data_IF_343154575627
#
_entry.id   IF_343154575627
#
_cell.length_a   1.000
_cell.length_b   1.000
_cell.length_c   1.000
_cell.angle_alpha   90.00
_cell.angle_beta   90.00
_cell.angle_gamma   90.00
#
_symmetry.space_group_name_H-M   'P 1'
#
loop_
_entity.id
_entity.type
_entity.pdbx_description
1 polymer ?
#
# COMPACT_ATOMS: atom_id res chain seq x y z
N UNK A 1 10.47 10.48 17.09
CA UNK A 1 11.45 10.55 16.17
C UNK A 1 11.61 9.81 14.89
N UNK A 2 11.78 10.53 13.78
CA UNK A 2 11.18 10.04 12.70
C UNK A 2 12.44 8.21 12.24
N UNK A 3 11.57 7.25 12.00
CA UNK A 3 12.65 5.94 11.65
C UNK A 3 13.37 6.57 10.57
N UNK A 4 14.35 6.52 11.09
CA UNK A 4 16.37 6.40 10.42
C UNK A 4 15.67 5.45 9.27
N UNK A 5 15.84 5.69 8.07
CA UNK A 5 15.94 4.82 6.94
C UNK A 5 16.82 3.97 6.58
N UNK A 6 16.42 2.62 5.95
CA UNK A 6 18.21 2.13 6.42
C UNK A 6 19.31 3.55 4.76
N UNK A 7 18.22 3.77 3.95
CA UNK A 7 19.07 4.39 2.81
C UNK A 7 19.64 5.89 3.65
N UNK A 8 19.67 6.27 4.86
CA UNK A 8 20.17 7.20 5.38
C UNK A 8 21.34 7.01 6.45
N UNK A 9 21.52 5.47 6.66
CA UNK A 9 22.40 5.31 7.27
C UNK A 9 23.54 4.50 6.30
N UNK A 10 23.20 4.51 5.15
CA UNK A 10 24.30 3.85 3.86
C UNK A 10 24.71 5.26 3.26
N UNK A 11 23.45 5.63 3.08
CA UNK A 11 23.55 7.04 1.78
C UNK A 11 24.24 8.43 2.28
N UNK A 12 25.75 8.22 2.54
CA UNK A 12 25.65 9.92 3.06
C UNK A 12 26.03 10.54 1.49
N UNK A 13 25.99 11.86 1.75
CA UNK A 13 26.39 12.80 0.17
C UNK A 13 27.82 12.38 0.23
N UNK A 14 28.64 12.42 1.05
CA UNK A 14 30.01 11.89 0.44
C UNK A 14 30.27 10.69 -0.34
N UNK A 15 29.50 9.77 0.52
CA UNK A 15 29.78 8.44 -0.13
C UNK A 15 28.79 8.54 -1.72
N UNK A 16 28.08 8.93 -1.60
CA UNK A 16 27.43 9.28 -2.63
C UNK A 16 28.26 9.68 -4.10
N UNK A 17 28.74 11.08 -3.51
CA UNK A 17 30.00 11.66 -4.03
C UNK A 17 31.07 11.30 -4.62
N UNK A 18 31.28 9.83 -4.27
CA UNK A 18 32.57 8.73 -5.20
C UNK A 18 31.93 8.17 -5.84
N UNK A 19 30.65 7.99 -6.16
CA UNK A 19 30.44 6.76 -6.91
C UNK A 19 30.71 7.68 -8.19
N UNK A 20 31.35 6.11 -9.62
CA UNK A 20 32.35 6.83 -10.52
C UNK A 20 30.93 7.79 -11.57
N UNK A 21 31.51 8.34 -12.46
CA UNK A 21 31.05 9.14 -13.60
C UNK A 21 30.45 8.29 -14.47
N UNK A 22 30.74 7.16 -14.29
CA UNK A 22 30.13 6.50 -15.84
C UNK A 22 28.34 5.60 -14.85
N UNK A 23 29.11 4.63 -13.62
CA UNK A 23 27.84 4.43 -12.81
C UNK A 23 26.91 5.48 -12.93
N UNK A 24 26.88 6.91 -12.53
CA UNK A 24 26.00 7.84 -12.02
C UNK A 24 25.65 8.07 -13.76
N UNK A 25 25.71 7.72 -15.13
CA UNK A 25 25.72 8.19 -16.08
C UNK A 25 24.60 6.89 -16.67
N UNK A 26 24.90 5.80 -16.03
CA UNK A 26 24.14 4.67 -16.16
C UNK A 26 22.78 5.10 -15.15
N UNK A 27 22.86 5.10 -13.77
CA UNK A 27 22.18 5.69 -13.24
C UNK A 27 20.86 6.37 -13.60
N UNK A 28 21.48 7.50 -14.15
CA UNK A 28 20.70 8.91 -14.17
C UNK A 28 19.72 8.45 -15.70
N UNK A 29 20.68 7.72 -16.79
CA UNK A 29 19.62 7.55 -18.07
C UNK A 29 18.72 6.35 -17.82
N UNK A 30 18.88 5.35 -16.44
CA UNK A 30 17.84 4.69 -16.08
C UNK A 30 16.65 5.14 -15.92
N UNK A 31 16.78 6.03 -14.77
CA UNK A 31 15.99 7.38 -14.40
C UNK A 31 14.86 7.86 -15.20
N UNK A 32 15.85 8.66 -16.18
CA UNK A 32 14.99 9.52 -17.24
C UNK A 32 14.29 8.18 -18.22
N UNK A 33 14.91 7.08 -18.30
CA UNK A 33 14.04 6.32 -18.82
C UNK A 33 12.59 5.58 -18.03
N UNK A 34 12.83 6.02 -17.15
CA UNK A 34 11.28 5.79 -16.07
C UNK A 34 10.69 6.68 -15.98
N UNK A 35 11.16 8.16 -16.37
CA UNK A 35 10.48 9.21 -16.69
C UNK A 35 9.57 9.51 -17.93
N UNK A 36 10.56 9.02 -19.19
CA UNK A 36 9.81 9.09 -20.21
C UNK A 36 8.94 7.76 -20.45
N UNK A 37 8.45 6.61 -19.48
CA UNK A 37 7.70 5.58 -19.34
C UNK A 37 6.62 6.38 -18.49
N UNK A 38 6.28 7.63 -17.76
CA UNK A 38 5.09 8.01 -17.29
C UNK A 38 5.29 7.36 -15.66
N UNK A 39 6.25 7.09 -15.28
CA UNK A 39 6.36 6.39 -13.36
C UNK A 39 6.21 8.00 -12.85
N UNK A 40 5.98 7.41 -11.61
CA UNK A 40 5.21 8.45 -10.30
C UNK A 40 6.50 8.57 -10.30
N UNK A 41 6.53 9.66 -9.26
CA UNK A 41 7.87 10.48 -8.93
C UNK A 41 8.00 9.91 -7.97
N UNK A 42 7.16 9.12 -6.96
CA UNK A 42 7.57 8.02 -5.47
C UNK A 42 8.08 6.97 -6.63
N UNK A 43 8.16 6.19 -7.17
CA UNK A 43 8.39 5.18 -7.77
C UNK A 43 10.23 5.46 -8.60
N UNK A 44 9.97 6.66 -8.97
CA UNK A 44 11.41 7.14 -9.56
C UNK A 44 12.24 7.27 -8.32
N UNK A 45 11.82 8.15 -7.49
CA UNK A 45 13.05 8.16 -6.06
C UNK A 45 12.73 6.90 -5.44
N UNK A 46 12.05 6.16 -5.45
CA UNK A 46 12.36 4.27 -4.71
C UNK A 46 13.56 3.77 -5.64
N UNK A 47 13.50 4.13 -6.92
CA UNK A 47 14.41 3.26 -8.14
C UNK A 47 15.90 4.25 -7.91
N UNK A 48 15.44 5.26 -7.49
CA UNK A 48 17.18 6.37 -6.83
C UNK A 48 17.72 5.83 -6.11
N UNK A 49 17.07 6.05 -4.75
CA UNK A 49 17.25 5.32 -3.54
C UNK A 49 17.77 3.72 -3.39
N UNK A 50 17.02 3.20 -4.14
CA UNK A 50 17.41 1.87 -3.56
C UNK A 50 18.72 1.55 -4.93
N UNK A 51 19.14 2.32 -5.58
CA UNK A 51 20.80 1.99 -6.80
C UNK A 51 21.43 2.78 -5.89
N UNK A 52 21.21 3.97 -5.29
CA UNK A 52 22.57 4.84 -4.68
C UNK A 52 22.81 3.70 -3.18
N UNK A 53 21.99 2.56 -2.69
CA UNK A 53 22.67 1.83 -1.64
C UNK A 53 23.24 0.86 -2.56
N UNK A 54 22.99 0.59 -3.67
CA UNK A 54 24.05 -0.44 -4.56
C UNK A 54 25.49 0.12 -4.83
N UNK A 55 25.51 1.22 -5.30
CA UNK A 55 26.54 2.01 -5.85
C UNK A 55 27.24 2.69 -4.33
N UNK A 56 26.59 2.91 -3.15
CA UNK A 56 27.80 3.12 -2.29
C UNK A 56 28.02 1.86 -1.79
N UNK A 57 27.31 0.81 -1.94
CA UNK A 57 28.35 -0.72 -1.24
C UNK A 57 29.64 -0.73 -2.61
N UNK A 58 28.96 -0.61 -3.54
CA UNK A 58 29.78 -1.04 -4.86
C UNK A 58 31.53 -0.03 -4.72
N UNK A 59 30.93 0.96 -4.20
CA UNK A 59 32.36 2.29 -3.88
C UNK A 59 32.85 1.40 -2.64
N UNK A 60 32.29 1.34 -1.22
CA UNK A 60 32.74 0.44 -0.66
C UNK A 60 33.40 -0.67 -0.19
N UNK A 61 32.80 -2.00 -1.31
CA UNK A 61 33.23 -2.95 -0.82
C UNK A 61 33.10 -3.74 -2.61
N UNK A 62 33.38 -3.54 -3.57
CA UNK A 62 33.79 -3.66 -4.67
C UNK A 62 34.31 -2.74 -5.60
N UNK A 63 35.29 -1.83 -5.06
CA UNK A 63 35.95 -0.81 -5.97
C UNK A 63 35.39 -0.21 -6.85
N UNK A 64 34.60 0.47 -6.45
CA UNK A 64 33.86 1.52 -7.42
C UNK A 64 33.63 0.53 -9.20
N UNK A 65 33.22 -0.36 -9.14
CA UNK A 65 33.33 -1.44 -10.15
C UNK A 65 32.38 -0.48 -11.10
N UNK A 66 32.84 -0.71 -12.91
CA UNK A 66 32.15 -0.12 -13.53
C UNK A 66 30.93 -1.03 -13.81
N UNK A 67 29.75 -0.93 -13.82
CA UNK A 67 28.29 -2.17 -13.37
C UNK A 67 28.51 -2.95 -14.94
N UNK A 68 28.60 -2.49 -16.10
CA UNK A 68 28.66 -3.58 -17.39
C UNK A 68 29.67 -4.53 -17.37
N UNK A 69 30.81 -4.08 -16.11
CA UNK A 69 31.36 -5.48 -15.84
C UNK A 69 31.38 -6.41 -14.38
N UNK A 70 30.59 -6.09 -14.14
CA UNK A 70 29.51 -6.81 -12.90
C UNK A 70 29.25 -8.51 -13.52
N UNK A 71 29.60 -9.34 -12.72
CA UNK A 71 29.97 -10.52 -12.64
C UNK A 71 28.43 -10.89 -11.71
N UNK A 72 28.14 -12.28 -11.59
CA UNK A 72 27.54 -12.89 -11.34
C UNK A 72 28.35 -12.91 -9.37
N UNK A 73 29.24 -13.14 -9.53
CA UNK A 73 30.05 -13.03 -7.94
C UNK A 73 29.61 -11.72 -7.02
N UNK A 74 29.53 -10.82 -8.42
CA UNK A 74 29.84 -9.86 -7.46
C UNK A 74 27.87 -8.95 -7.16
N UNK A 75 27.51 -9.66 -7.50
CA UNK A 75 25.56 -9.83 -7.28
C UNK A 75 25.60 -10.90 -6.16
N UNK A 76 26.45 -11.85 -5.99
CA UNK A 76 26.03 -12.80 -5.01
C UNK A 76 26.72 -12.32 -3.47
N UNK A 77 28.01 -11.52 -3.68
CA UNK A 77 28.43 -10.98 -2.71
C UNK A 77 27.78 -9.72 -1.63
N UNK A 78 26.87 -8.53 -3.25
CA UNK A 78 26.07 -7.69 -2.61
C UNK A 78 24.76 -8.32 -1.81
N UNK A 79 24.55 -9.18 -2.26
CA UNK A 79 22.81 -9.98 -1.28
C UNK A 79 23.16 -10.58 -0.36
N UNK A 80 24.50 -11.17 -0.26
CA UNK A 80 25.78 -11.81 1.30
C UNK A 80 25.38 -10.43 1.92
N UNK A 81 25.87 -9.28 1.43
CA UNK A 81 26.17 -8.02 2.61
C UNK A 81 24.99 -7.67 3.23
N UNK A 82 23.92 -7.34 1.95
CA UNK A 82 22.65 -7.12 2.72
C UNK A 82 21.63 -8.15 3.64
N UNK A 83 21.76 -9.56 3.20
CA UNK A 83 21.40 -10.56 4.20
C UNK A 83 22.74 -10.57 5.26
N UNK A 84 23.42 -10.53 5.39
CA UNK A 84 24.54 -11.35 6.76
C UNK A 84 24.76 -10.01 7.43
N UNK A 85 25.35 -8.70 6.75
CA UNK A 85 26.02 -7.67 7.63
C UNK A 85 25.00 -6.76 8.00
N UNK A 86 24.03 -6.61 7.00
CA UNK A 86 23.11 -5.38 7.51
C UNK A 86 21.74 -6.28 7.59
N UNK A 87 21.03 -7.23 7.66
CA UNK A 87 20.72 -8.18 8.20
C UNK A 87 19.36 -7.70 7.94
N UNK A 88 19.06 -7.33 6.76
CA UNK A 88 17.63 -7.05 5.61
C UNK A 88 16.82 -8.56 5.78
N UNK A 89 15.94 -8.14 5.84
CA UNK A 89 15.11 -9.57 5.51
C UNK A 89 14.62 -9.62 3.65
N UNK A 90 14.55 -11.09 3.93
CA UNK A 90 14.48 -11.50 2.50
C UNK A 90 13.31 -10.58 1.30
N UNK A 91 12.49 -9.99 1.96
CA UNK A 91 11.68 -9.36 0.80
C UNK A 91 12.13 -8.23 0.53
N UNK A 92 13.37 -7.13 1.60
CA UNK A 92 14.02 -5.72 1.22
C UNK A 92 14.86 -6.19 -0.04
N UNK A 93 15.31 -7.82 0.70
CA UNK A 93 17.15 -7.32 -0.25
C UNK A 93 16.34 -8.08 -2.00
N UNK A 94 15.34 -9.10 -2.03
CA UNK A 94 14.19 -9.14 -3.37
C UNK A 94 13.75 -7.96 -3.88
N UNK A 95 13.37 -6.95 -3.20
CA UNK A 95 13.05 -5.32 -4.06
C UNK A 95 14.50 -5.31 -4.39
N UNK A 96 15.55 -4.71 -3.47
CA UNK A 96 17.07 -4.26 -4.11
C UNK A 96 17.78 -4.70 -5.33
N UNK A 97 17.63 -6.28 -5.22
CA UNK A 97 17.71 -6.69 -6.36
C UNK A 97 17.25 -6.76 -7.79
N UNK A 98 15.46 -6.52 -7.30
CA UNK A 98 15.08 -6.46 -8.48
C UNK A 98 14.74 -4.74 -8.90
N UNK A 99 14.97 -4.00 -8.66
CA UNK A 99 15.81 -2.87 -8.93
C UNK A 99 16.95 -2.70 -9.69
N UNK A 100 17.94 -3.41 -9.10
CA UNK A 100 19.27 -3.93 -10.27
C UNK A 100 18.99 -4.51 -11.33
N UNK A 101 18.18 -5.49 -11.52
CA UNK A 101 17.84 -6.47 -12.95
C UNK A 101 17.08 -5.74 -13.34
N UNK A 102 15.96 -4.51 -12.85
CA UNK A 102 14.92 -3.64 -13.81
C UNK A 102 15.84 -2.45 -15.10
N UNK A 103 17.64 -2.10 -13.95
CA UNK A 103 18.42 -1.23 -14.46
C UNK A 103 19.18 -2.07 -15.86
N UNK A 104 19.45 -3.03 -15.18
CA UNK A 104 20.26 -4.32 -16.30
C UNK A 104 19.35 -4.48 -17.65
N UNK A 105 18.15 -4.63 -17.18
CA UNK A 105 16.63 -5.15 -18.52
C UNK A 105 17.12 -3.52 -19.49
N UNK A 106 17.64 -2.07 -19.06
CA UNK A 106 17.11 -1.45 -19.52
C UNK A 106 18.62 -1.19 -20.21
N UNK A 107 19.62 -1.54 -19.82
CA UNK A 107 20.97 -1.38 -20.19
C UNK A 107 20.72 -2.61 -21.43
N UNK A 108 20.53 -3.38 -21.32
CA UNK A 108 20.63 -4.39 -21.88
C UNK A 108 19.10 -3.98 -23.32
N UNK A 109 18.58 -3.73 -22.87
CA UNK A 109 17.71 -3.18 -24.37
C UNK A 109 17.47 -1.91 -25.24
N UNK A 110 18.10 -1.20 -24.22
CA UNK A 110 18.00 0.09 -24.74
C UNK A 110 19.56 1.12 -24.98
N UNK A 111 20.46 0.36 -24.21
CA UNK A 111 21.87 0.63 -24.11
C UNK A 111 22.25 -0.29 -25.91
N UNK A 112 22.22 -1.16 -26.42
CA UNK A 112 22.27 -2.37 -27.27
C UNK A 112 23.70 -1.99 -28.04
N UNK A 113 23.24 -0.55 -28.81
CA UNK A 113 24.47 0.01 -29.34
C UNK A 113 25.79 -0.11 -28.95
N UNK A 114 26.12 0.69 -27.29
CA UNK A 114 27.00 0.98 -26.77
C UNK A 114 27.70 -0.36 -26.27
N UNK A 115 26.25 -1.36 -25.74
CA UNK A 115 27.04 -2.36 -24.58
C UNK A 115 26.47 -3.59 -25.07
N UNK A 116 26.75 -3.92 -26.51
CA UNK A 116 26.02 -5.48 -27.08
C UNK A 116 26.28 -7.01 -26.64
N UNK A 117 27.48 -6.51 -25.82
CA UNK A 117 27.09 -8.04 -24.71
C UNK A 117 27.12 -8.31 -23.40
N UNK A 118 26.31 -7.15 -22.99
CA UNK A 118 25.67 -6.69 -21.96
C UNK A 118 24.44 -7.60 -22.00
N UNK A 119 24.09 -8.22 -20.65
CA UNK A 119 23.19 -9.38 -20.12
C UNK A 119 22.71 -9.12 -19.18
N UNK A 120 21.81 -9.11 -18.58
CA UNK A 120 21.17 -9.25 -17.61
C UNK A 120 21.56 -10.68 -16.66
N UNK A 121 22.67 -10.66 -15.86
CA UNK A 121 22.84 -11.61 -14.86
C UNK A 121 22.15 -11.39 -13.72
N UNK A 122 21.22 -10.75 -13.09
CA UNK A 122 20.67 -10.63 -11.74
C UNK A 122 19.70 -11.65 -11.51
N UNK A 123 19.15 -12.05 -12.92
CA UNK A 123 17.75 -12.81 -12.96
C UNK A 123 18.19 -14.49 -13.31
N UNK A 124 19.19 -14.33 -13.25
CA UNK A 124 20.45 -15.96 -13.45
C UNK A 124 20.87 -16.60 -12.10
N UNK A 125 20.67 -15.48 -10.96
CA UNK A 125 20.56 -15.82 -9.46
C UNK A 125 19.34 -15.91 -8.70
N UNK A 126 19.62 -16.97 -7.72
CA UNK A 126 18.44 -17.31 -7.25
C UNK A 126 18.24 -15.75 -5.88
N UNK A 127 16.83 -15.59 -5.87
CA UNK A 127 16.68 -14.62 -4.24
C UNK A 127 16.46 -15.41 -3.26
N UNK A 128 17.11 -14.78 -2.07
CA UNK A 128 16.44 -15.74 -0.85
C UNK A 128 15.05 -15.80 -0.87
N UNK A 129 14.73 -17.35 0.05
CA UNK A 129 12.87 -17.18 -0.54
C UNK A 129 12.31 -16.47 0.30
N UNK A 130 10.85 -16.30 -0.09
CA UNK A 130 10.16 -15.36 0.42
C UNK A 130 9.48 -15.84 1.92
N UNK A 131 10.16 -15.20 2.81
CA UNK A 131 9.76 -15.15 4.21
C UNK A 131 8.86 -14.12 4.44
N UNK A 132 7.87 -14.18 5.10
CA UNK A 132 6.98 -13.46 5.63
C UNK A 132 7.71 -12.65 6.78
N UNK A 133 7.82 -11.12 6.59
CA UNK A 133 8.44 -10.68 8.21
C UNK A 133 7.86 -10.35 9.25
N UNK A 134 6.59 -10.26 8.67
CA UNK A 134 5.84 -9.68 10.65
C UNK A 134 4.47 -10.48 10.22
N UNK A 135 3.91 -10.65 11.54
CA UNK A 135 2.52 -11.45 11.34
C UNK A 135 1.62 -10.41 10.92
N UNK A 136 0.68 -10.70 10.65
CA UNK A 136 -0.34 -9.69 10.12
C UNK A 136 -1.29 -9.46 10.81
N UNK A 137 -1.19 -8.05 11.64
CA UNK A 137 -2.63 -7.83 12.21
C UNK A 137 -4.13 -7.87 11.55
N UNK A 138 -4.44 -8.73 12.37
CA UNK A 138 -5.93 -9.23 12.25
C UNK A 138 -6.86 -8.58 13.27
N UNK A 139 -7.44 -7.38 12.80
CA UNK A 139 -8.78 -6.38 13.18
C UNK A 139 -10.05 -7.35 13.29
N UNK A 140 -9.91 -7.31 14.59
CA UNK A 140 -11.43 -7.90 14.85
C UNK A 140 -12.51 -7.16 15.26
N UNK A 141 -13.76 -7.17 15.05
CA UNK A 141 -14.72 -6.03 15.85
C UNK A 141 -14.96 -5.46 17.14
N UNK A 142 -14.11 -6.60 18.13
CA UNK A 142 -14.22 -6.43 19.33
C UNK A 142 -13.14 -5.43 19.72
N UNK A 143 -12.03 -5.62 18.74
CA UNK A 143 -10.49 -4.52 19.37
C UNK A 143 -11.48 -3.42 18.64
N UNK A 144 -12.18 -3.15 17.29
CA UNK A 144 -12.56 -2.24 16.55
C UNK A 144 -13.77 -1.12 17.49
N UNK A 145 -14.45 -1.59 17.80
CA UNK A 145 -15.84 -1.19 18.32
C UNK A 145 -15.58 -0.50 19.52
N UNK A 146 -14.65 -1.11 20.98
CA UNK A 146 -13.97 0.23 21.63
C UNK A 146 -13.06 1.31 21.12
N UNK A 147 -12.38 0.86 20.37
CA UNK A 147 -11.52 2.28 20.02
C UNK A 147 -12.36 3.05 19.20
N UNK A 148 -13.66 2.94 18.51
CA UNK A 148 -14.32 3.71 17.76
C UNK A 148 -15.40 4.13 18.74
N UNK A 149 -15.68 4.03 19.69
CA UNK A 149 -16.32 4.58 21.09
C UNK A 149 -15.50 5.46 21.85
N UNK A 150 -14.44 4.80 21.86
CA UNK A 150 -13.48 5.69 22.76
C UNK A 150 -13.40 7.00 21.78
N UNK A 151 -12.75 7.08 20.87
CA UNK A 151 -12.82 8.43 19.52
C UNK A 151 -14.05 9.13 19.45
N UNK A 152 -15.16 8.85 19.83
CA UNK A 152 -16.52 9.43 19.91
C UNK A 152 -16.30 9.74 21.53
N UNK A 153 -16.40 9.62 22.07
CA UNK A 153 -16.38 9.62 23.67
C UNK A 153 -15.04 10.86 23.98
N UNK A 154 -14.01 10.71 23.39
CA UNK A 154 -12.83 11.75 23.34
C UNK A 154 -13.31 13.17 21.69
N UNK A 155 -14.33 12.65 21.83
CA UNK A 155 -14.85 14.08 20.36
C UNK A 155 -13.90 14.16 19.39
N UNK A 156 -13.16 12.95 19.28
CA UNK A 156 -12.19 12.97 17.59
C UNK A 156 -13.17 12.59 16.51
N UNK A 157 -14.00 13.26 16.38
CA UNK A 157 -14.88 12.65 15.14
C UNK A 157 -14.30 12.63 13.97
N UNK A 158 -13.36 13.40 13.80
CA UNK A 158 -12.75 13.14 11.92
C UNK A 158 -11.67 12.12 12.24
N UNK A 159 -10.96 11.71 13.17
CA UNK A 159 -10.64 10.52 13.46
C UNK A 159 -11.24 8.91 13.51
N UNK A 160 -12.32 9.18 14.58
CA UNK A 160 -13.35 8.27 14.31
C UNK A 160 -13.91 7.70 12.61
N UNK A 161 -14.14 8.92 12.20
CA UNK A 161 -14.52 8.79 10.66
C UNK A 161 -13.56 8.35 9.99
N UNK A 162 -12.69 8.33 9.69
CA UNK A 162 -11.44 7.93 9.25
C UNK A 162 -10.89 6.32 9.12
N UNK A 163 -11.19 6.29 10.51
CA UNK A 163 -11.30 4.96 10.73
C UNK A 163 -13.25 3.96 10.06
N UNK A 164 -13.53 4.65 10.41
CA UNK A 164 -15.24 4.20 10.26
C UNK A 164 -14.92 3.83 8.33
N UNK A 165 -14.44 4.83 7.64
CA UNK A 165 -14.22 5.09 6.17
C UNK A 165 -13.03 3.94 5.60
N UNK A 166 -12.17 3.87 6.07
CA UNK A 166 -11.06 3.03 6.31
C UNK A 166 -11.63 1.28 6.21
N UNK A 167 -12.44 1.23 7.23
CA UNK A 167 -13.27 -0.17 7.45
C UNK A 167 -14.16 -0.58 6.38
N UNK A 168 -15.26 0.68 6.02
CA UNK A 168 -16.01 0.53 5.62
C UNK A 168 -16.09 0.56 3.99
N UNK A 169 -14.71 0.96 3.35
CA UNK A 169 -14.54 1.11 2.10
C UNK A 169 -13.50 0.44 1.65
N UNK A 170 -12.46 -0.24 2.34
CA UNK A 170 -11.46 -0.99 2.24
C UNK A 170 -10.37 0.02 1.41
N UNK A 171 -10.54 1.22 1.43
CA UNK A 171 -9.72 1.80 0.33
C UNK A 171 -8.15 2.18 1.21
N UNK A 172 -7.28 2.01 0.10
CA UNK A 172 -5.57 2.29 0.77
C UNK A 172 -5.46 4.03 1.31
N UNK A 173 -4.78 3.65 2.22
CA UNK A 173 -4.28 5.38 3.08
C UNK A 173 -4.16 6.43 2.38
N UNK A 174 -3.78 6.74 1.08
CA UNK A 174 -3.94 7.57 -0.18
C UNK A 174 -5.44 7.65 -0.46
N UNK A 175 -6.04 6.77 -0.98
CA UNK A 175 -7.05 6.93 -1.25
C UNK A 175 -8.20 7.53 -0.28
N UNK A 176 -8.18 7.60 1.05
CA UNK A 176 -8.71 7.96 1.50
C UNK A 176 -8.68 9.64 2.10
N UNK A 177 -8.06 10.32 1.33
CA UNK A 177 -6.86 11.75 1.39
C UNK A 177 -8.11 12.33 0.24
N UNK A 178 -8.61 11.30 -0.55
CA UNK A 178 -9.06 11.72 -1.87
C UNK A 178 -11.01 11.82 -1.88
N UNK A 179 -11.54 12.03 -0.20
CA UNK A 179 -12.96 11.40 -0.62
C UNK A 179 -13.35 12.96 -0.54
N UNK A 180 -14.08 13.36 -0.72
CA UNK A 180 -14.79 14.74 -0.69
C UNK A 180 -16.46 14.27 0.26
N UNK A 181 -17.20 15.57 1.17
CA UNK A 181 -18.23 15.25 1.85
C UNK A 181 -19.00 15.45 0.73
N UNK A 182 -19.19 16.35 -0.39
CA UNK A 182 -20.60 15.30 -1.20
C UNK A 182 -20.39 14.29 -1.86
N UNK A 183 -19.58 13.45 -1.64
CA UNK A 183 -19.71 11.89 -2.26
C UNK A 183 -20.67 11.08 -1.22
N UNK A 184 -21.15 11.68 -0.07
CA UNK A 184 -21.87 10.71 1.07
C UNK A 184 -23.60 11.25 0.88
N UNK A 185 -23.99 11.84 0.09
CA UNK A 185 -25.20 12.40 0.03
C UNK A 185 -26.02 11.18 -0.54
N UNK A 186 -27.17 11.13 0.18
CA UNK A 186 -28.05 10.14 -0.05
C UNK A 186 -28.71 9.65 -1.69
N UNK A 187 -28.39 10.96 -2.59
CA UNK A 187 -28.51 10.64 -3.94
C UNK A 187 -27.70 9.24 -4.34
N UNK A 188 -26.49 9.33 -3.31
CA UNK A 188 -25.57 8.58 -3.80
C UNK A 188 -25.43 7.06 -3.39
N UNK A 189 -26.34 7.14 -2.60
CA UNK A 189 -26.99 5.47 -2.07
C UNK A 189 -27.68 4.85 -2.98
N UNK A 190 -26.55 3.79 -3.48
CA UNK A 190 -27.41 2.51 -4.14
C UNK A 190 -27.64 1.19 -3.48
N UNK A 191 -28.67 0.53 -3.75
CA UNK A 191 -29.23 -1.02 -3.00
C UNK A 191 -29.95 -0.16 -1.58
N UNK A 192 -29.71 0.93 -0.95
CA UNK A 192 -30.18 1.23 0.37
C UNK A 192 -28.84 1.09 1.53
N UNK A 193 -27.57 0.45 0.68
CA UNK A 193 -26.30 0.03 1.82
C UNK A 193 -25.33 0.10 1.57
N UNK A 194 -24.81 0.62 0.03
CA UNK A 194 -23.77 1.32 -0.37
C UNK A 194 -23.83 2.72 -0.89
N UNK A 195 -22.84 3.39 -0.60
CA UNK A 195 -22.07 4.89 -0.96
C UNK A 195 -21.77 4.28 -2.73
N UNK A 196 -21.56 5.10 -3.39
CA UNK A 196 -21.22 4.88 -4.68
C UNK A 196 -20.72 6.48 -4.68
N UNK A 197 -19.22 6.97 -4.78
CA UNK A 197 -18.53 7.80 -5.79
C UNK A 197 -19.18 8.39 -6.82
N UNK A 198 -20.19 9.47 -6.97
CA UNK A 198 -19.89 9.76 -8.01
C UNK A 198 -19.01 10.00 -9.52
N UNK A 199 -18.10 10.42 -8.63
CA UNK A 199 -16.48 10.57 -9.23
C UNK A 199 -15.86 9.22 -9.31
N UNK A 200 -14.94 8.75 -10.14
CA UNK A 200 -13.67 8.29 -10.17
C UNK A 200 -12.38 9.02 -9.52
N UNK A 201 -11.99 8.22 -7.98
CA UNK A 201 -10.92 8.61 -7.36
C UNK A 201 -9.96 7.93 -8.26
N UNK A 202 -8.93 8.81 -8.12
CA UNK A 202 -7.51 8.47 -8.65
C UNK A 202 -6.44 7.32 -7.34
N UNK A 203 -6.60 6.07 -7.74
CA UNK A 203 -5.58 4.76 -7.41
C UNK A 203 -4.58 4.48 -7.55
N UNK A 204 -4.08 3.48 -7.07
CA UNK A 204 -2.36 3.55 -7.03
C UNK A 204 -2.86 2.50 -8.76
N UNK A 205 -1.51 2.94 -9.26
CA UNK A 205 -1.66 2.68 -10.88
C UNK A 205 0.12 2.68 -10.99
N UNK A 206 0.52 1.98 -12.62
CA UNK A 206 1.69 1.83 -13.23
C UNK A 206 2.00 3.44 -13.48
N UNK A 207 1.48 4.17 -14.03
CA UNK A 207 1.77 5.23 -14.43
C UNK A 207 1.45 6.60 -13.43
N UNK A 208 2.21 8.11 -13.61
CA UNK A 208 1.67 9.04 -13.07
C UNK A 208 0.39 9.01 -12.83
N UNK A 209 -0.62 9.26 -13.48
CA UNK A 209 -2.08 9.29 -13.46
C UNK A 209 -2.32 8.23 -12.41
N UNK A 210 -2.51 7.12 -12.40
CA UNK A 210 -2.91 5.78 -11.70
C UNK A 210 -3.91 5.72 -12.31
N UNK A 211 -5.22 4.67 -11.44
CA UNK A 211 -6.06 3.82 -11.93
C UNK A 211 -7.44 5.00 -11.69
N UNK A 212 -7.91 5.55 -12.32
CA UNK A 212 -9.63 5.68 -11.35
C UNK A 212 -10.28 4.96 -11.19
N UNK A 213 -10.90 4.99 -10.12
CA UNK A 213 -11.67 3.79 -10.38
C UNK A 213 -13.09 4.64 -9.17
N UNK A 214 -14.48 4.48 -9.14
CA UNK A 214 -15.32 4.31 -8.74
C UNK A 214 -14.98 3.59 -6.94
N UNK A 215 -15.30 3.86 -5.77
CA UNK A 215 -15.44 3.69 -4.98
C UNK A 215 -16.43 3.09 -3.97
N UNK A 216 -16.60 2.47 -3.25
CA UNK A 216 -17.79 1.91 -2.83
C UNK A 216 -17.63 2.09 -1.06
N UNK A 217 -18.62 2.55 -0.16
CA UNK A 217 -18.72 2.72 0.99
C UNK A 217 -19.57 1.93 2.06
N UNK A 218 -19.77 0.40 2.54
CA UNK A 218 -20.65 0.31 3.53
C UNK A 218 -21.40 1.40 4.01
N UNK A 219 -22.58 1.38 4.00
CA UNK A 219 -23.54 2.87 4.71
C UNK A 219 -23.77 2.58 6.10
N UNK A 220 -23.69 1.47 7.00
CA UNK A 220 -24.12 1.09 8.38
C UNK A 220 -22.70 1.09 8.63
N UNK A 221 -21.58 0.81 8.14
CA UNK A 221 -20.20 1.16 9.11
C UNK A 221 -19.83 2.03 9.22
N UNK A 222 -20.12 3.38 8.11
CA UNK A 222 -19.60 4.49 8.09
C UNK A 222 -20.60 5.71 8.59
N UNK A 223 -21.89 6.02 7.48
CA UNK A 223 -22.38 7.05 8.17
C UNK A 223 -23.08 7.58 9.34
N UNK A 224 -23.14 6.39 10.58
CA UNK A 224 -23.02 7.54 12.09
C UNK A 224 -21.21 8.25 12.24
N UNK A 225 -20.55 7.56 12.03
CA UNK A 225 -19.57 8.50 12.43
C UNK A 225 -19.02 9.66 11.21
N UNK A 226 -19.66 9.13 9.90
CA UNK A 226 -19.48 10.80 8.81
C UNK A 226 -20.85 11.58 9.38
N UNK A 227 -21.70 12.09 10.32
CA UNK A 227 -23.18 12.64 10.72
C UNK A 227 -21.99 13.20 12.20
N UNK A 228 -21.37 12.89 13.08
CA UNK A 228 -21.00 13.36 14.02
C UNK A 228 -20.07 14.39 13.02
N UNK A 229 -19.06 13.80 12.11
CA UNK A 229 -17.86 14.33 11.67
C UNK A 229 -18.21 15.77 11.18
N UNK A 230 -19.80 15.85 10.47
CA UNK A 230 -19.99 16.32 9.40
C UNK A 230 -20.99 17.65 10.36
N UNK A 231 -21.37 17.17 11.47
CA UNK A 231 -21.62 18.19 12.56
C UNK A 231 -20.54 19.34 13.08
N UNK A 232 -19.54 18.04 13.53
CA UNK A 232 -18.19 19.01 13.85
C UNK A 232 -17.74 19.63 12.96
N UNK A 233 -17.66 19.25 11.67
CA UNK A 233 -17.35 20.66 10.94
C UNK A 233 -18.05 21.52 10.49
N UNK A 234 -19.38 21.86 10.48
CA UNK A 234 -20.56 22.42 10.83
C UNK A 234 -19.82 24.19 12.18
N UNK A 235 -20.12 23.07 13.17
CA UNK A 235 -19.75 24.21 14.25
C UNK A 235 -18.36 24.48 13.90
N UNK A 236 -17.34 24.15 13.44
CA UNK A 236 -15.80 24.59 13.02
C UNK A 236 -15.41 25.34 11.98
N UNK A 237 -16.51 25.47 11.33
CA UNK A 237 -16.94 26.40 10.35
C UNK A 237 -15.80 25.77 8.97
N UNK A 238 -15.83 24.82 8.87
CA UNK A 238 -15.03 23.81 7.50
C UNK A 238 -16.44 23.92 6.66
N UNK A 239 -15.34 24.74 5.02
CA UNK A 239 -16.01 25.32 4.00
C UNK A 239 -15.49 24.41 3.32
N UNK A 240 -13.78 23.83 3.13
CA UNK A 240 -13.80 23.21 1.94
C UNK A 240 -13.92 21.56 1.98
N UNK A 241 -14.47 21.25 0.64
CA UNK A 241 -15.36 19.55 0.46
C UNK A 241 -14.31 18.69 0.67
N UNK A 242 -13.04 18.36 1.18
CA UNK A 242 -12.31 17.57 1.46
C UNK A 242 -12.86 17.11 2.58
N UNK A 243 -13.24 15.43 2.87
CA UNK A 243 -13.46 14.81 3.94
C UNK A 243 -12.51 15.10 5.23
N UNK A 244 -11.43 14.84 4.82
CA UNK A 244 -10.54 15.11 6.15
C UNK A 244 -9.60 16.57 5.99
N UNK A 245 -9.37 17.07 7.00
CA UNK A 245 -9.02 18.18 6.64
C UNK A 245 -7.42 18.57 7.87
N UNK A 246 -6.91 19.76 7.95
CA UNK A 246 -6.03 19.82 8.58
C UNK A 246 -5.97 21.61 9.24
N UNK A 247 -6.15 22.27 10.23
CA UNK A 247 -5.72 23.93 10.29
C UNK A 247 -4.49 24.19 10.15
N UNK A 248 -4.16 25.04 9.33
CA UNK A 248 -2.52 25.29 9.22
C UNK A 248 -2.72 26.78 8.71
N UNK A 249 -1.72 27.13 9.17
CA UNK A 249 -1.45 29.15 8.73
C UNK A 249 -2.67 29.44 9.01
N UNK A 250 -3.65 29.57 9.77
CA UNK A 250 -5.24 30.13 10.10
C UNK A 250 -5.81 30.23 9.10
N UNK A 251 -6.02 28.60 8.38
CA UNK A 251 -7.23 28.45 7.45
C UNK A 251 -7.29 26.61 7.14
N UNK A 252 -8.26 26.37 7.05
CA UNK A 252 -8.58 24.87 6.52
C UNK A 252 -8.04 24.76 5.40
N UNK A 253 -7.04 23.23 5.27
CA UNK A 253 -6.45 22.94 4.64
C UNK A 253 -6.74 21.37 4.29
N UNK A 254 -6.79 20.46 2.56
CA UNK A 254 -7.01 19.01 2.64
C UNK A 254 -5.54 18.23 4.12
N UNK A 255 -6.12 17.12 4.46
CA UNK A 255 -5.30 16.74 5.48
C UNK A 255 -4.08 16.17 4.78
N UNK A 256 -2.65 15.58 5.00
CA UNK A 256 -2.01 15.21 4.41
C UNK A 256 -2.05 13.67 4.90
N UNK A 257 -1.01 12.46 4.29
CA UNK A 257 -0.53 10.89 4.68
C UNK A 257 -0.11 11.21 5.93
N UNK A 258 1.25 12.16 6.39
CA UNK A 258 1.43 12.70 7.55
C UNK A 258 0.60 12.24 9.26
N UNK A 259 -0.87 13.16 8.63
CA UNK A 259 -2.04 12.80 9.79
C UNK A 259 -2.23 11.68 9.78
N UNK A 260 -2.57 10.93 8.83
CA UNK A 260 -2.95 9.58 8.99
C UNK A 260 -2.37 8.72 9.30
N UNK A 261 -0.92 8.60 9.26
CA UNK A 261 0.28 8.45 9.84
C UNK A 261 -0.03 8.12 11.36
N UNK A 262 -0.13 9.82 12.14
CA UNK A 262 -0.11 10.41 13.79
C UNK A 262 -1.18 9.84 13.85
N UNK A 263 -2.22 9.11 13.04
CA UNK A 263 -3.42 8.62 13.74
C UNK A 263 -3.36 7.10 13.77
N UNK A 264 -3.01 6.33 12.78
CA UNK A 264 -2.01 5.07 13.24
C UNK A 264 -1.67 4.75 14.40
N UNK A 265 -0.67 5.74 14.60
CA UNK A 265 0.13 5.58 15.69
C UNK A 265 -0.70 6.10 17.63
N UNK A 266 -1.73 6.92 17.30
CA UNK A 266 -2.67 6.83 18.09
C UNK A 266 -3.62 5.56 18.37
N UNK A 267 -4.25 4.98 17.15
CA UNK A 267 -4.66 3.82 16.94
C UNK A 267 -3.71 2.67 17.65
N UNK A 268 -2.75 2.37 17.73
CA UNK A 268 -1.61 1.49 17.50
C UNK A 268 -1.41 1.07 19.39
N UNK A 269 -1.29 3.32 19.73
CA UNK A 269 -0.87 2.60 21.41
C UNK A 269 -2.29 2.68 22.09
N UNK A 270 -3.65 2.86 21.69
CA UNK A 270 -4.81 2.19 22.41
C UNK A 270 -5.42 0.61 21.92
N UNK A 271 -4.72 0.19 21.02
CA UNK A 271 -4.89 -1.45 20.62
C UNK A 271 -4.19 -2.43 21.45
N UNK A 272 -2.64 -1.64 21.33
CA UNK A 272 -1.44 -2.42 22.18
C UNK A 272 -1.17 -3.00 21.20
N UNK A 273 -1.11 -3.09 19.58
CA UNK A 273 -0.79 -3.67 18.62
C UNK A 273 -0.59 -2.87 17.48
N UNK A 274 0.30 -3.30 16.62
CA UNK A 274 0.92 -2.43 15.16
C UNK A 274 -0.13 -2.54 14.37
N UNK A 275 -0.72 -1.18 14.29
CA UNK A 275 -1.93 -0.50 13.42
C UNK A 275 -1.50 -0.04 12.48
N UNK A 276 -2.24 -0.05 11.34
CA UNK A 276 -2.30 0.57 10.31
C UNK A 276 -2.99 0.48 9.25
N UNK A 277 -3.65 1.27 8.67
CA UNK A 277 -4.85 1.50 7.46
C UNK A 277 -4.71 0.38 6.31
N UNK A 278 -4.21 -0.12 6.57
CA UNK A 278 -4.05 -1.25 5.37
C UNK A 278 -4.49 -2.38 5.90
N UNK A 279 -4.25 -2.48 7.69
CA UNK A 279 -5.04 -3.78 8.24
C UNK A 279 -6.81 -3.85 7.81
N UNK A 280 -7.14 -2.60 8.34
CA UNK A 280 -8.33 -1.95 7.38
C UNK A 280 -9.09 -2.48 6.29
N UNK A 281 -8.42 -2.80 5.07
CA UNK A 281 -8.62 -3.57 3.99
C UNK A 281 -8.54 -4.87 3.87
N UNK A 282 -7.75 -5.53 4.81
CA UNK A 282 -7.77 -6.85 4.91
C UNK A 282 -9.27 -7.15 5.55
N UNK A 283 -9.28 -6.46 7.07
CA UNK A 283 -10.58 -6.63 7.88
C UNK A 283 -11.85 -6.18 6.22
N UNK A 284 -11.73 -5.49 5.58
CA UNK A 284 -13.30 -5.01 4.99
C UNK A 284 -13.55 -6.02 3.78
N UNK A 285 -11.80 -6.54 3.73
CA UNK A 285 -11.79 -7.90 2.41
C UNK A 285 -12.50 -9.53 2.99
N UNK A 286 -12.16 -9.07 4.27
CA UNK A 286 -12.70 -10.84 5.48
C UNK A 286 -13.90 -10.47 5.88
N UNK A 287 -14.45 -9.45 6.39
CA UNK A 287 -16.15 -8.87 6.47
C UNK A 287 -16.85 -9.20 4.92
N UNK A 288 -16.57 -9.11 3.67
CA UNK A 288 -16.78 -8.99 2.68
C UNK A 288 -17.32 -10.58 2.82
N UNK A 289 -15.94 -11.04 2.56
CA UNK A 289 -16.13 -12.98 2.30
C UNK A 289 -16.77 -13.83 3.18
N UNK A 290 -17.14 -13.32 4.46
CA UNK A 290 -17.86 -13.59 6.08
C UNK A 290 -18.73 -13.52 5.73
N UNK A 291 -19.56 -12.57 4.79
CA UNK A 291 -20.73 -12.22 4.57
C UNK A 291 -21.18 -13.20 2.98
N UNK A 292 -20.55 -14.02 2.60
CA UNK A 292 -20.31 -14.98 1.99
C UNK A 292 -20.81 -14.58 0.21
N UNK A 293 -19.67 -12.97 0.57
CA UNK A 293 -20.21 -12.54 -1.10
C UNK A 293 -19.21 -13.20 -1.92
N UNK A 294 -19.62 -13.30 -3.50
CA UNK A 294 -18.42 -14.40 -4.18
C UNK A 294 -16.67 -13.84 -4.75
N UNK A 295 -15.76 -14.38 -4.60
CA UNK A 295 -14.47 -13.32 -4.90
C UNK A 295 -14.54 -12.33 -5.80
N UNK A 296 -15.27 -13.18 -7.23
CA UNK A 296 -15.02 -11.54 -7.85
C UNK A 296 -16.20 -10.01 -7.89
N UNK A 297 -17.27 -10.24 -6.61
CA UNK A 297 -17.54 -8.97 -6.42
C UNK A 297 -17.25 -8.37 -5.55
N UNK A 298 -15.82 -9.09 -4.41
CA UNK A 298 -15.30 -8.45 -3.60
C UNK A 298 -14.00 -7.73 -4.01
N UNK A 299 -13.30 -8.64 -5.39
CA UNK A 299 -12.47 -8.12 -6.64
C UNK A 299 -13.22 -6.37 -7.00
N UNK A 300 -13.95 -6.39 -7.38
CA UNK A 300 -14.59 -5.71 -8.68
C UNK A 300 -14.84 -4.51 -7.46
N UNK A 301 -15.57 -4.47 -6.20
CA UNK A 301 -15.71 -3.23 -4.85
C UNK A 301 -14.51 -2.67 -4.21
N UNK A 302 -13.48 -3.73 -4.26
CA UNK A 302 -12.05 -3.51 -3.97
C UNK A 302 -11.32 -2.81 -5.12
N UNK A 303 -11.85 -2.90 -5.86
CA UNK A 303 -10.89 -2.54 -7.49
C UNK A 303 -9.46 -3.06 -8.01
N UNK A 304 -9.32 -4.46 -7.67
CA UNK A 304 -8.25 -5.38 -7.86
C UNK A 304 -8.35 -5.91 -9.54
N UNK A 305 -7.31 -5.84 -9.96
CA UNK A 305 -7.13 -6.68 -10.99
C UNK A 305 -7.40 -8.43 -11.11
N UNK A 306 -6.76 -9.08 -10.08
CA UNK A 306 -6.94 -10.44 -9.89
C UNK A 306 -7.63 -11.13 -9.02
N UNK A 307 -8.12 -11.99 -8.96
CA UNK A 307 -9.19 -12.58 -7.67
C UNK A 307 -7.89 -13.27 -6.96
N UNK A 308 -6.81 -13.33 -6.89
CA UNK A 308 -5.99 -13.91 -6.28
C UNK A 308 -5.48 -13.14 -4.81
N UNK A 309 -5.78 -11.62 -5.32
CA UNK A 309 -5.98 -10.56 -4.40
C UNK A 309 -6.58 -10.87 -3.15
N UNK A 310 -7.86 -11.41 -3.47
CA UNK A 310 -9.03 -11.59 -2.49
C UNK A 310 -8.53 -12.59 -1.32
N UNK A 311 -7.98 -13.66 -2.00
CA UNK A 311 -7.60 -15.10 -1.30
C UNK A 311 -6.13 -14.13 -0.31
N UNK A 312 -5.63 -13.36 -0.92
CA UNK A 312 -4.54 -12.68 0.14
C UNK A 312 -4.82 -11.64 0.99
N UNK A 313 -6.08 -10.95 0.78
CA UNK A 313 -6.55 -10.03 1.74
C UNK A 313 -7.36 -10.76 2.84
N UNK A 314 -7.91 -12.24 2.37
CA UNK A 314 -9.31 -12.89 3.61
C UNK A 314 -8.14 -13.19 4.13
N UNK A 315 -8.74 -13.28 5.79
CA UNK A 315 -7.47 -13.57 6.84
C UNK A 315 -8.66 -14.34 7.53
N UNK A 316 -9.73 -14.84 6.75
CA UNK A 316 -10.44 -16.37 7.21
C UNK A 316 -9.55 -17.47 7.43
N UNK A 317 -9.76 -18.67 8.77
CA UNK A 317 -9.00 -19.61 8.59
C UNK A 317 -9.90 -20.73 7.26
N UNK A 318 -9.47 -21.35 7.19
CA UNK A 318 -9.49 -22.61 6.10
C UNK A 318 -10.90 -23.39 6.57
N UNK A 319 -10.56 -23.91 7.65
CA UNK A 319 -11.98 -24.51 8.50
C UNK A 319 -12.98 -23.58 8.73
N UNK A 320 -13.00 -22.24 9.17
CA UNK A 320 -13.83 -21.35 8.78
C UNK A 320 -14.48 -21.20 7.71
N UNK A 321 -14.58 -21.25 6.35
CA UNK A 321 -14.17 -21.12 5.22
C UNK A 321 -15.02 -22.66 4.81
N UNK A 322 -14.68 -23.59 5.30
CA UNK A 322 -15.29 -25.37 4.98
C UNK A 322 -16.35 -25.18 6.17
N UNK A 323 -16.25 -24.63 7.61
CA UNK A 323 -17.60 -24.53 8.13
C UNK A 323 -18.67 -24.45 7.88
N UNK A 324 -19.13 -23.39 6.21
CA UNK A 324 -19.80 -22.61 5.62
C UNK A 324 -20.52 -23.94 4.80
N UNK A 325 -19.76 -24.85 4.13
CA UNK A 325 -20.09 -25.99 3.48
C UNK A 325 -20.26 -27.46 4.13
N UNK A 326 -19.96 -27.43 5.23
CA UNK A 326 -19.76 -28.93 5.94
C UNK A 326 -20.50 -28.66 7.39
N UNK A 327 -21.42 -29.73 7.83
CA UNK A 327 -21.89 -30.08 8.94
C UNK A 327 -21.66 -31.16 9.62
N UNK A 328 -22.17 -31.73 10.81
CA UNK A 328 -22.07 -33.12 11.28
C UNK A 328 -22.71 -34.29 10.55
N UNK A 329 -23.53 -33.66 9.52
CA UNK A 329 -24.72 -34.78 8.74
C UNK A 329 -23.79 -34.58 7.12
N UNK A 330 -22.46 -34.01 7.32
CA UNK A 330 -21.84 -33.86 5.64
C UNK A 330 -22.05 -32.81 4.83
N UNK A 331 -21.97 -32.52 4.17
CA UNK A 331 -21.99 -31.35 2.98
C UNK A 331 -23.01 -30.75 2.82
N UNK A 332 -23.63 -29.42 3.31
CA UNK A 332 -24.76 -28.79 3.54
C UNK A 332 -24.94 -28.86 2.32
N UNK A 333 -26.79 -28.89 1.57
CA UNK A 333 -27.22 -28.15 0.91
C UNK A 333 -26.99 -27.01 0.54
N UNK A 334 -27.13 -26.86 -0.80
CA UNK A 334 -26.96 -25.18 -1.45
C UNK A 334 -28.03 -25.01 -1.49
N UNK A 335 -28.26 -23.55 -0.25
CA UNK A 335 -29.04 -22.58 -0.17
C UNK A 335 -29.75 -22.10 -1.99
N UNK A 336 -30.53 -23.28 -1.96
CA UNK A 336 -31.45 -22.36 -3.19
C UNK A 336 -32.55 -21.52 -3.14
N UNK A 337 -32.28 -20.44 -3.38
CA UNK A 337 -33.10 -18.91 -3.52
C UNK A 337 -34.12 -19.52 -4.14
N UNK A 338 -35.62 -19.70 -4.27
CA UNK A 338 -36.54 -19.67 -4.48
C UNK A 338 -36.72 -18.58 -5.69
N UNK A 339 -37.12 -18.99 -7.09
CA UNK A 339 -37.32 -17.35 -7.87
C UNK A 339 -38.51 -16.73 -7.34
N UNK A 340 -39.51 -17.07 -6.25
CA UNK A 340 -40.37 -16.51 -5.56
C UNK A 340 -39.50 -15.10 -4.39
N UNK A 341 -38.22 -15.28 -4.12
CA UNK A 341 -37.71 -14.62 -3.45
C UNK A 341 -36.89 -14.08 -3.69
N UNK A 342 -36.80 -13.38 -5.29
CA UNK A 342 -35.84 -12.41 -5.75
C UNK A 342 -37.33 -11.38 -6.25
#
# INVERSE_FOLDING_TARGET
MGRKTVYNNICTPELIAQISDENNELMEGFLEYLHSLDRSPNTIDGYKNDLEIFFVWNVQHNNNKFFIDFTKRDILKYQGYLLHELQHSSKRVRRLRSTISSMSNYIEAMMDDLYPTFKNIVNKIPAPDDVPVREKTILTDEMIQPLLDHLVEKKKYQQACALALALASGSRKSELLRFKTHYFTDDNIIFGSLYRTPEKIKTKGRSSRGKPLVKYTLVSKFKPYYDLWMEERKRLGIDIDDLFVVYRDGKWQPATITLLDSWADTFSNFLGIDFYFHSCRHRFTTYLSESGLPAEVIKNISGWESIDMVSLYNDSSVEDEFGKYFSKDGIKPAETKDLSDL
#
